data_IF_498785498425
#
_entry.id   IF_498785498425
#
_cell.length_a   1.000
_cell.length_b   1.000
_cell.length_c   1.000
_cell.angle_alpha   90.00
_cell.angle_beta   90.00
_cell.angle_gamma   90.00
#
_symmetry.space_group_name_H-M   'P 1'
#
loop_
_entity.id
_entity.type
_entity.pdbx_description
1 polymer ?
#
# COMPACT_ATOMS: atom_id res chain seq x y z
N UNK A 1 -13.23 -21.06 20.37
CA UNK A 1 -12.62 -20.05 19.55
C UNK A 1 -14.03 -18.54 19.82
N UNK A 2 -15.24 -18.55 19.83
CA UNK A 2 -15.88 -17.38 20.31
C UNK A 2 -15.56 -16.71 21.67
N UNK A 3 -14.69 -17.05 22.06
CA UNK A 3 -14.01 -16.60 23.31
C UNK A 3 -12.98 -15.71 23.28
N UNK A 4 -12.40 -15.97 21.91
CA UNK A 4 -11.15 -14.59 21.68
C UNK A 4 -11.25 -13.57 20.32
N UNK A 5 -12.89 -14.21 19.79
CA UNK A 5 -13.27 -13.27 18.80
C UNK A 5 -13.45 -11.88 19.39
N UNK A 6 -13.26 -10.67 18.60
CA UNK A 6 -13.38 -9.41 18.79
C UNK A 6 -12.38 -8.81 20.03
N UNK A 7 -11.42 -9.71 20.39
CA UNK A 7 -10.80 -9.15 21.56
C UNK A 7 -9.39 -9.25 21.82
N UNK A 8 -8.50 -8.94 22.25
CA UNK A 8 -7.19 -8.81 22.81
C UNK A 8 -6.31 -10.13 22.96
N UNK A 9 -7.23 -11.31 22.89
CA UNK A 9 -7.47 -12.46 23.96
C UNK A 9 -7.13 -13.49 22.56
N UNK A 10 -5.64 -13.96 22.65
CA UNK A 10 -5.15 -15.18 22.08
C UNK A 10 -5.07 -16.38 21.99
N UNK A 11 -5.83 -17.10 20.86
CA UNK A 11 -5.60 -18.89 21.57
C UNK A 11 -4.47 -19.35 21.42
N UNK A 12 -3.70 -19.69 22.20
CA UNK A 12 -2.56 -20.31 22.17
C UNK A 12 -2.64 -22.20 21.84
N UNK A 13 -1.64 -22.33 21.20
CA UNK A 13 -0.96 -23.86 20.39
C UNK A 13 -0.05 -24.28 20.68
N UNK A 14 0.47 -25.57 21.06
CA UNK A 14 1.58 -25.94 20.98
C UNK A 14 1.57 -27.40 20.02
N UNK A 15 1.92 -27.22 18.77
CA UNK A 15 1.65 -27.97 17.52
C UNK A 15 0.16 -28.54 17.44
N UNK A 16 -0.07 -29.50 17.85
CA UNK A 16 -1.52 -30.14 17.37
C UNK A 16 -2.57 -29.55 18.86
N UNK A 17 -2.02 -29.02 19.51
CA UNK A 17 -2.84 -29.00 21.06
C UNK A 17 -3.20 -27.76 21.24
N UNK A 18 -4.26 -26.94 21.43
CA UNK A 18 -5.11 -26.19 22.07
C UNK A 18 -4.49 -25.93 23.64
N UNK A 19 -3.11 -25.38 23.97
CA UNK A 19 -3.09 -24.84 25.84
C UNK A 19 -3.73 -24.40 26.21
N UNK A 20 -4.19 -23.02 25.98
CA UNK A 20 -4.84 -22.13 26.39
C UNK A 20 -5.22 -20.70 26.04
N UNK A 21 -5.61 -19.88 26.84
CA UNK A 21 -5.85 -18.08 25.87
C UNK A 21 -4.94 -17.79 26.60
N UNK A 22 -3.99 -16.62 26.07
CA UNK A 22 -3.47 -15.23 26.78
C UNK A 22 -3.92 -13.91 25.98
N UNK A 23 -3.85 -13.24 26.53
CA UNK A 23 -3.92 -11.84 26.05
C UNK A 23 -2.33 -11.14 26.01
N UNK A 24 -1.33 -11.48 26.67
CA UNK A 24 0.36 -11.45 26.46
C UNK A 24 1.10 -11.79 24.96
N UNK A 25 2.10 -10.67 24.23
CA UNK A 25 2.43 -11.08 23.33
C UNK A 25 4.38 -12.11 23.89
N UNK A 26 4.20 -13.29 22.79
CA UNK A 26 5.04 -13.96 22.89
C UNK A 26 6.49 -13.83 22.04
N UNK A 27 7.15 -13.76 22.81
CA UNK A 27 8.39 -13.16 22.46
C UNK A 27 9.37 -13.77 21.98
N UNK A 28 9.04 -15.36 21.90
CA UNK A 28 9.90 -16.42 21.09
C UNK A 28 9.07 -16.49 19.69
N UNK A 29 10.23 -17.25 19.14
CA UNK A 29 9.83 -17.61 17.58
C UNK A 29 8.02 -18.39 17.85
N UNK A 30 7.33 -17.53 17.31
CA UNK A 30 5.75 -17.49 17.28
C UNK A 30 5.15 -17.95 15.24
N UNK A 31 3.92 -18.59 15.41
CA UNK A 31 3.77 -18.44 14.34
C UNK A 31 2.21 -17.93 14.52
N UNK A 32 1.72 -16.93 14.11
CA UNK A 32 0.20 -16.37 14.71
C UNK A 32 -0.39 -16.49 13.50
N UNK A 33 -1.79 -17.16 13.08
CA UNK A 33 -2.77 -17.17 12.26
C UNK A 33 -3.53 -16.09 12.77
N UNK A 34 -4.28 -15.07 11.72
CA UNK A 34 -4.84 -13.68 12.12
C UNK A 34 -6.39 -14.28 11.63
N UNK A 35 -7.12 -14.12 12.06
CA UNK A 35 -8.81 -14.54 11.70
C UNK A 35 -9.28 -13.25 11.61
N UNK A 36 -9.65 -12.54 10.39
CA UNK A 36 -10.32 -11.51 9.58
C UNK A 36 -11.87 -12.23 9.29
N UNK A 37 -12.74 -13.01 9.59
CA UNK A 37 -13.55 -13.50 8.84
C UNK A 37 -13.49 -14.37 7.67
N UNK A 38 -13.89 -14.12 6.57
CA UNK A 38 -13.64 -14.83 4.85
C UNK A 38 -11.88 -14.70 5.02
N UNK A 39 -10.91 -13.95 5.20
CA UNK A 39 -9.89 -14.11 5.44
C UNK A 39 -9.03 -14.06 5.73
N UNK A 40 -7.85 -13.98 6.45
CA UNK A 40 -6.80 -13.97 7.69
C UNK A 40 -5.07 -13.70 6.97
N UNK A 41 -4.46 -13.63 7.85
CA UNK A 41 -2.92 -13.66 7.49
C UNK A 41 -2.08 -15.05 8.66
N UNK A 42 -1.37 -15.69 7.92
CA UNK A 42 0.22 -16.22 9.26
C UNK A 42 1.43 -15.28 8.69
N UNK A 43 1.23 -14.69 10.16
CA UNK A 43 2.38 -13.73 10.40
C UNK A 43 3.50 -14.57 11.31
N UNK A 44 4.44 -14.54 11.34
CA UNK A 44 6.14 -15.11 11.52
C UNK A 44 6.27 -14.05 12.47
N UNK A 45 6.61 -14.18 13.84
CA UNK A 45 7.27 -13.38 14.55
C UNK A 45 6.63 -11.78 14.34
N UNK A 46 5.46 -11.53 14.31
CA UNK A 46 4.77 -10.44 13.95
C UNK A 46 4.76 -10.02 12.32
N UNK A 47 5.53 -10.22 11.63
CA UNK A 47 5.73 -9.68 9.99
C UNK A 47 4.70 -11.47 9.49
N UNK A 48 4.17 -10.06 8.55
CA UNK A 48 2.89 -10.98 7.50
C UNK A 48 3.18 -11.61 6.30
N UNK A 49 3.35 -13.26 6.15
CA UNK A 49 4.04 -14.20 5.37
C UNK A 49 3.35 -14.28 4.49
N UNK A 50 1.80 -15.01 4.88
CA UNK A 50 1.33 -15.39 3.86
C UNK A 50 -0.31 -15.05 4.37
N UNK A 51 -0.79 -15.09 3.23
CA UNK A 51 -2.41 -14.77 3.23
C UNK A 51 -3.73 -16.01 3.39
N UNK A 52 -4.54 -16.01 3.79
CA UNK A 52 -5.75 -17.42 3.67
C UNK A 52 -6.68 -16.75 3.13
N UNK A 53 -7.94 -17.54 2.42
CA UNK A 53 -9.11 -16.59 2.34
C UNK A 53 -10.18 -18.28 1.84
N UNK A 54 -11.16 -18.23 1.87
CA UNK A 54 -11.81 -19.91 1.93
C UNK A 54 -11.33 -20.86 1.63
N UNK A 55 -10.24 -20.78 2.87
CA UNK A 55 -9.78 -22.58 2.80
C UNK A 55 -8.37 -22.59 2.14
N UNK A 56 -8.10 -21.35 1.19
CA UNK A 56 -7.09 -21.67 0.29
C UNK A 56 -5.72 -20.74 0.78
N UNK A 57 -4.79 -21.24 0.69
CA UNK A 57 -3.62 -20.12 0.89
C UNK A 57 -3.12 -19.34 -0.12
N UNK A 58 -2.63 -18.28 -0.36
CA UNK A 58 -2.37 -17.01 -1.31
C UNK A 58 -0.76 -17.00 -0.76
N UNK A 59 0.12 -16.89 -1.70
CA UNK A 59 1.28 -16.06 -1.65
C UNK A 59 1.26 -14.47 -1.86
N UNK A 60 0.32 -13.79 -1.19
CA UNK A 60 0.45 -12.58 -1.13
C UNK A 60 -0.45 -12.24 0.06
N UNK A 61 0.06 -10.72 0.56
CA UNK A 61 -0.45 -10.46 1.84
C UNK A 61 -1.55 -9.63 1.12
N UNK A 62 -1.89 -9.90 0.45
CA UNK A 62 -3.34 -8.91 -0.08
C UNK A 62 -3.21 -7.43 -0.23
N UNK A 63 -1.79 -7.28 0.24
CA UNK A 63 -1.12 -5.54 0.04
C UNK A 63 -0.83 -5.56 -1.40
N UNK A 64 -0.94 -3.80 -1.73
CA UNK A 64 -0.52 -3.50 -3.25
C UNK A 64 1.31 -3.59 -2.97
N UNK A 65 1.37 -4.47 -4.33
CA UNK A 65 3.09 -4.15 -3.88
C UNK A 65 3.64 -2.91 -5.27
N UNK A 66 3.59 -1.86 -4.51
CA UNK A 66 4.66 -0.51 -4.98
C UNK A 66 5.20 -0.56 -6.17
N UNK A 67 5.79 -1.62 -6.56
CA UNK A 67 7.05 -1.94 -7.59
C UNK A 67 7.37 -0.54 -8.19
N UNK A 68 6.41 0.19 -8.64
CA UNK A 68 6.27 1.21 -9.55
C UNK A 68 6.61 2.65 -8.95
N UNK A 69 6.39 2.81 -7.70
CA UNK A 69 6.63 3.92 -6.67
C UNK A 69 8.40 3.88 -6.39
N UNK A 70 8.81 2.83 -6.10
CA UNK A 70 9.98 1.75 -6.15
C UNK A 70 10.78 2.05 -7.08
N UNK A 71 10.65 1.75 -8.15
CA UNK A 71 11.07 2.15 -9.46
C UNK A 71 11.36 3.20 -9.40
N UNK A 72 10.01 4.65 -9.60
CA UNK A 72 10.19 6.06 -9.52
C UNK A 72 11.28 6.65 -8.87
N UNK A 73 11.39 6.03 -7.43
CA UNK A 73 12.38 6.65 -6.47
C UNK A 73 13.90 6.05 -6.79
N UNK A 74 13.94 5.20 -7.61
CA UNK A 74 15.69 4.93 -7.77
C UNK A 74 15.72 5.59 -9.13
N UNK A 75 14.50 6.22 -9.83
CA UNK A 75 14.91 6.67 -11.25
C UNK A 75 15.31 8.15 -10.63
N UNK A 76 15.62 8.85 -9.12
CA UNK A 76 15.41 10.17 -8.78
C UNK A 76 16.64 10.08 -8.17
N UNK A 77 17.68 11.26 -8.52
CA UNK A 77 19.22 11.93 -7.51
C UNK A 77 18.77 11.54 -6.22
N UNK A 78 17.87 11.05 -5.41
CA UNK A 78 18.09 10.60 -3.92
C UNK A 78 18.96 9.50 -3.52
N UNK A 79 19.31 9.86 -2.38
CA UNK A 79 20.12 8.75 -1.39
C UNK A 79 19.24 7.71 -1.69
N UNK A 80 20.28 6.41 -1.71
CA UNK A 80 19.46 5.01 -1.19
C UNK A 80 18.96 4.75 -0.16
N UNK A 81 19.16 5.51 0.96
CA UNK A 81 18.57 5.53 2.41
C UNK A 81 17.69 6.05 2.17
N UNK A 82 17.53 7.28 2.02
CA UNK A 82 16.45 8.59 1.46
C UNK A 82 15.23 7.75 1.18
N UNK A 83 15.72 7.20 -0.13
CA UNK A 83 15.09 6.42 -0.82
C UNK A 83 13.99 5.65 -0.34
N UNK A 84 14.57 4.87 0.28
CA UNK A 84 14.08 3.77 0.81
C UNK A 84 13.35 3.79 2.40
N UNK A 85 13.45 4.83 3.03
CA UNK A 85 12.53 5.62 3.97
C UNK A 85 11.34 6.40 3.67
N UNK A 86 11.66 6.66 2.24
CA UNK A 86 10.55 7.97 1.93
C UNK A 86 9.21 6.24 0.94
N UNK A 87 9.95 5.50 0.19
CA UNK A 87 9.13 4.16 -0.10
C UNK A 87 8.41 3.64 1.07
N UNK A 88 9.09 3.22 2.38
CA UNK A 88 8.51 3.00 3.47
C UNK A 88 7.52 3.49 3.72
N UNK A 89 7.86 4.68 4.34
CA UNK A 89 6.37 6.01 4.60
C UNK A 89 5.04 5.50 3.56
N UNK A 90 5.89 5.80 2.35
CA UNK A 90 4.37 5.76 1.25
C UNK A 90 3.88 4.42 0.93
N UNK A 91 4.55 2.93 1.73
CA UNK A 91 4.05 2.24 2.11
C UNK A 91 2.87 2.39 2.95
N UNK A 92 3.54 2.34 4.20
CA UNK A 92 2.66 2.32 5.44
C UNK A 92 1.43 3.33 5.21
N UNK A 93 1.44 4.36 5.12
CA UNK A 93 0.13 5.45 4.54
C UNK A 93 -0.64 4.68 3.31
N UNK A 94 -0.34 4.32 2.31
CA UNK A 94 -1.02 3.29 1.74
C UNK A 94 -1.72 1.91 1.97
N UNK A 95 -1.22 1.38 2.69
CA UNK A 95 -1.55 0.11 3.42
C UNK A 95 -2.41 0.36 4.23
N UNK A 96 -2.29 1.43 5.71
CA UNK A 96 -3.36 1.99 6.03
C UNK A 96 -4.48 2.12 5.59
N UNK A 97 -4.65 3.24 4.13
CA UNK A 97 -5.92 3.12 3.45
C UNK A 97 -6.60 2.36 3.02
N UNK A 98 -5.51 1.38 2.26
CA UNK A 98 -6.30 -0.04 1.99
C UNK A 98 -7.29 -0.99 3.12
N UNK A 99 -6.25 -1.04 3.97
CA UNK A 99 -6.85 -2.15 5.30
C UNK A 99 -7.84 -1.41 5.76
N UNK A 100 -8.29 0.21 5.74
CA UNK A 100 -9.17 0.79 6.44
C UNK A 100 -10.80 1.18 5.18
N UNK A 101 -10.05 0.86 4.23
CA UNK A 101 -10.64 0.94 2.84
C UNK A 101 -11.14 2.27 2.61
N UNK A 102 -10.88 3.20 2.57
CA UNK A 102 -10.52 4.86 2.20
C UNK A 102 -9.72 5.00 1.09
N UNK A 103 -9.95 6.00 0.43
CA UNK A 103 -9.14 6.70 -0.42
C UNK A 103 -8.32 7.91 -0.22
N UNK A 104 -7.57 7.69 -0.51
CA UNK A 104 -6.59 9.59 -0.35
C UNK A 104 -5.47 9.28 -1.57
N UNK A 105 -4.90 10.66 -1.51
CA UNK A 105 -3.84 10.87 -2.34
C UNK A 105 -2.68 11.67 -1.54
N UNK A 106 -1.57 11.05 -2.28
CA UNK A 106 -0.31 11.66 -1.63
C UNK A 106 0.60 12.18 -2.77
N UNK A 107 0.99 13.82 -2.53
CA UNK A 107 1.87 13.94 -3.42
C UNK A 107 3.12 14.34 -2.55
N UNK A 108 3.91 13.54 -3.52
CA UNK A 108 5.29 13.06 -3.23
C UNK A 108 6.76 13.96 -4.64
N UNK A 109 6.75 14.73 -3.53
CA UNK A 109 7.74 16.24 -3.76
C UNK A 109 9.12 15.98 -3.49
N UNK A 110 9.63 15.54 -4.78
CA UNK A 110 11.04 15.40 -4.74
C UNK A 110 11.96 16.53 -5.13
N UNK A 111 11.61 17.56 -5.17
CA UNK A 111 12.04 18.97 -5.32
C UNK A 111 12.82 19.30 -4.25
N UNK A 112 14.12 19.62 -4.33
CA UNK A 112 15.21 19.91 -3.35
C UNK A 112 14.37 21.25 -2.32
N UNK A 113 13.95 22.15 -2.99
CA UNK A 113 12.76 23.25 -2.65
C UNK A 113 11.61 22.98 -2.67
N UNK A 114 10.96 22.96 -1.50
CA UNK A 114 9.49 22.17 -1.70
C UNK A 114 8.40 23.47 -2.42
N UNK A 115 7.85 22.37 -3.14
CA UNK A 115 6.54 23.13 -3.90
C UNK A 115 5.61 24.05 -3.22
N UNK A 116 5.01 24.90 -3.60
CA UNK A 116 4.23 26.01 -2.18
C UNK A 116 2.58 25.31 -2.85
N UNK A 117 2.00 23.92 -2.30
CA UNK A 117 0.89 23.58 -2.60
C UNK A 117 0.10 24.10 -1.73
N UNK A 118 -1.43 24.62 -2.32
CA UNK A 118 -2.02 25.27 -1.21
C UNK A 118 -3.16 24.01 -0.30
N UNK A 119 -3.14 24.20 0.86
CA UNK A 119 -3.48 23.47 2.01
C UNK A 119 -3.26 23.29 2.82
N UNK A 120 -3.97 22.91 3.83
CA UNK A 120 -3.78 22.87 5.42
C UNK A 120 -1.71 23.13 5.83
N UNK A 121 -0.81 24.47 5.77
CA UNK A 121 0.00 23.75 6.45
C UNK A 121 0.72 23.30 7.43
N UNK A 122 1.56 22.69 7.78
CA UNK A 122 1.92 22.33 8.90
C UNK A 122 3.10 23.00 9.38
N UNK A 123 3.54 23.60 10.50
CA UNK A 123 4.91 24.54 10.95
C UNK A 123 4.86 24.02 12.68
N UNK A 124 6.10 23.13 12.66
CA UNK A 124 7.16 23.07 11.86
C UNK A 124 6.42 21.68 11.51
N UNK A 125 6.63 21.28 9.88
CA UNK A 125 6.20 20.00 9.53
C UNK A 125 6.52 18.90 10.35
N UNK A 126 5.85 17.93 10.07
CA UNK A 126 6.18 16.89 10.52
C UNK A 126 7.16 15.46 10.27
N UNK A 127 7.79 14.97 11.35
CA UNK A 127 9.03 14.46 11.21
C UNK A 127 8.21 12.68 10.56
N UNK A 128 8.00 12.35 9.08
CA UNK A 128 7.37 11.25 9.24
C UNK A 128 8.23 9.41 9.75
N UNK A 129 9.77 10.02 10.10
CA UNK A 129 10.34 8.76 10.94
C UNK A 129 10.09 8.51 12.07
N UNK A 130 9.00 9.34 12.53
CA UNK A 130 8.60 9.11 14.04
C UNK A 130 7.52 8.69 14.30
N UNK A 131 7.18 7.22 14.71
CA UNK A 131 6.21 6.57 14.53
C UNK A 131 4.51 7.16 15.04
N UNK A 132 4.90 8.41 15.72
CA UNK A 132 3.81 9.17 16.22
C UNK A 132 3.10 10.13 15.54
N UNK A 133 4.07 10.83 14.51
CA UNK A 133 3.35 11.33 13.42
C UNK A 133 3.65 10.80 12.10
N UNK A 134 3.91 9.68 12.04
CA UNK A 134 3.05 8.98 10.99
C UNK A 134 1.97 8.34 11.05
N UNK A 135 1.73 7.99 11.99
CA UNK A 135 0.35 7.61 12.72
C UNK A 135 -0.65 8.77 12.82
N UNK A 136 -0.30 10.20 13.01
CA UNK A 136 -1.37 11.46 12.46
C UNK A 136 -0.94 11.34 10.69
N UNK A 137 -0.51 11.24 10.17
CA UNK A 137 -0.41 11.52 8.87
C UNK A 137 -0.93 10.28 8.03
N UNK A 138 -0.98 9.47 8.85
CA UNK A 138 -2.12 7.74 8.47
C UNK A 138 -3.73 8.38 8.60
N UNK A 139 -4.06 8.98 9.69
CA UNK A 139 -5.04 9.45 9.94
C UNK A 139 -5.77 11.18 9.24
N UNK A 140 -4.69 11.99 8.98
CA UNK A 140 -4.78 12.86 8.08
C UNK A 140 -5.19 12.68 6.64
N UNK A 141 -4.96 11.37 6.24
CA UNK A 141 -4.83 11.10 4.79
C UNK A 141 -6.02 10.50 4.36
N UNK A 142 -6.88 10.84 5.49
CA UNK A 142 -8.33 10.78 5.45
C UNK A 142 -9.86 11.45 5.04
N UNK A 143 -8.36 12.69 5.55
CA UNK A 143 -9.12 14.33 4.97
C UNK A 143 -9.06 14.55 3.38
N UNK A 144 -10.48 14.86 3.07
CA UNK A 144 -10.40 15.59 1.50
C UNK A 144 -9.21 16.12 1.32
N UNK A 145 -8.86 16.36 -0.23
CA UNK A 145 -7.90 16.50 -0.86
C UNK A 145 -6.41 15.89 -0.68
N UNK A 146 -5.22 16.01 -0.11
CA UNK A 146 -3.78 15.56 -0.29
C UNK A 146 -3.29 15.43 0.46
N UNK A 147 -1.91 14.57 1.04
CA UNK A 147 -0.96 14.76 1.91
C UNK A 147 0.27 15.31 0.92
N UNK A 148 1.09 16.63 1.68
CA UNK A 148 2.17 16.90 0.62
C UNK A 148 3.74 16.19 1.73
N UNK A 149 4.08 15.61 1.10
CA UNK A 149 5.13 14.83 1.71
C UNK A 149 6.36 15.12 0.74
N UNK A 150 7.35 15.52 1.52
CA UNK A 150 8.83 16.14 0.76
C UNK A 150 9.77 15.06 0.71
N UNK A 151 10.78 15.04 -0.17
CA UNK A 151 11.77 14.33 0.04
C UNK A 151 13.17 13.84 1.41
N UNK A 152 12.47 15.39 2.17
CA UNK A 152 13.05 15.33 3.38
C UNK A 152 12.30 14.52 4.40
N UNK A 153 11.58 13.79 4.04
CA UNK A 153 10.63 12.83 5.24
C UNK A 153 9.54 13.06 5.90
N UNK A 154 9.28 14.29 5.72
CA UNK A 154 8.13 15.27 6.24
C UNK A 154 7.13 15.34 5.84
N UNK A 155 6.01 15.59 6.34
CA UNK A 155 4.95 15.75 5.61
C UNK A 155 4.59 17.44 6.17
N UNK A 156 4.38 18.14 5.16
CA UNK A 156 4.37 19.74 4.88
C UNK A 156 3.02 20.18 5.44
N UNK A 157 2.04 19.55 3.83
CA UNK A 157 0.76 20.19 4.67
C UNK A 157 -0.18 18.54 4.25
N UNK A 158 -1.47 19.05 4.27
CA UNK A 158 -2.52 17.89 4.19
C UNK A 158 -3.91 18.57 3.81
N UNK A 159 -4.83 18.17 3.14
CA UNK A 159 -5.78 18.55 2.55
C UNK A 159 -5.54 19.56 1.58
N UNK A 160 -4.31 18.86 0.48
CA UNK A 160 -4.49 20.11 -0.52
C UNK A 160 -4.69 19.61 -1.76
N UNK A 161 -4.77 20.48 -2.21
CA UNK A 161 -5.79 20.81 -3.76
C UNK A 161 -4.88 20.48 -4.70
N UNK A 162 -5.04 19.50 -5.72
CA UNK A 162 -4.46 19.20 -6.99
C UNK A 162 -5.40 20.15 -8.32
N UNK A 163 -4.87 21.00 -8.40
CA UNK A 163 -5.01 21.75 -9.37
C UNK A 163 -4.10 21.89 -10.39
N UNK A 164 -4.84 21.72 -12.06
CA UNK A 164 -3.82 22.19 -13.14
C UNK A 164 -4.92 22.45 -14.32
N UNK A 165 -4.61 22.93 -15.48
CA UNK A 165 -5.48 22.52 -16.61
C UNK A 165 -5.77 21.59 -17.14
N UNK A 166 -6.31 21.16 -17.98
CA UNK A 166 -7.34 20.05 -18.54
C UNK A 166 -5.70 19.54 -19.60
N UNK A 167 -5.73 18.06 -19.83
CA UNK A 167 -5.02 17.87 -20.55
C UNK A 167 -5.22 16.60 -21.08
N UNK A 168 -4.91 16.45 -22.39
CA UNK A 168 -5.16 15.41 -23.26
C UNK A 168 -4.84 13.68 -22.43
N UNK A 169 -5.72 12.68 -22.03
CA UNK A 169 -5.36 11.83 -21.38
C UNK A 169 -6.13 11.65 -20.23
N UNK A 170 -6.94 12.76 -19.72
CA UNK A 170 -8.39 12.44 -18.40
C UNK A 170 -9.43 11.52 -19.33
N UNK A 171 -9.47 10.48 -18.06
CA UNK A 171 -10.51 9.40 -18.55
C UNK A 171 -11.74 9.68 -17.44
N UNK A 172 -13.00 10.41 -17.58
CA UNK A 172 -14.19 10.47 -16.63
C UNK A 172 -14.44 9.29 -15.71
N UNK A 173 -14.15 8.22 -16.09
CA UNK A 173 -14.39 6.92 -15.64
C UNK A 173 -13.38 6.01 -14.22
N UNK A 174 -12.23 7.27 -14.35
CA UNK A 174 -10.79 7.00 -13.20
C UNK A 174 -11.38 7.59 -11.69
N UNK A 175 -12.67 9.05 -12.11
CA UNK A 175 -12.74 9.73 -10.88
C UNK A 175 -11.98 11.09 -10.69
N UNK A 176 -12.20 11.55 -9.77
CA UNK A 176 -12.11 13.17 -9.41
C UNK A 176 -10.17 12.94 -9.00
N UNK A 177 -10.17 12.42 -7.92
CA UNK A 177 -8.67 12.25 -7.55
C UNK A 177 -7.39 11.49 -8.42
N UNK A 178 -7.87 10.92 -9.65
CA UNK A 178 -7.18 10.43 -10.71
C UNK A 178 -6.58 11.58 -11.96
N UNK A 179 -7.80 12.34 -12.32
CA UNK A 179 -7.97 13.49 -12.93
C UNK A 179 -7.02 14.70 -12.86
N UNK A 180 -7.41 15.10 -11.47
CA UNK A 180 -6.81 15.48 -10.52
C UNK A 180 -5.34 16.02 -10.24
N UNK A 181 -4.71 14.18 -10.54
CA UNK A 181 -3.32 13.92 -10.25
C UNK A 181 -2.82 14.06 -11.44
N UNK A 182 -3.56 13.68 -13.17
CA UNK A 182 -3.01 13.87 -13.71
C UNK A 182 -2.28 15.53 -14.08
N UNK A 183 -3.25 16.28 -14.28
CA UNK A 183 -3.07 17.68 -14.36
C UNK A 183 -2.63 18.27 -13.60
N UNK A 184 -2.15 18.11 -12.24
CA UNK A 184 -1.46 18.46 -11.32
C UNK A 184 0.15 17.87 -11.72
N UNK A 185 0.38 16.75 -11.63
CA UNK A 185 1.43 16.28 -12.04
C UNK A 185 2.27 16.93 -13.77
N UNK A 186 0.95 17.00 -14.79
CA UNK A 186 1.49 17.59 -16.12
C UNK A 186 2.42 18.98 -15.61
N UNK A 187 1.88 19.67 -15.00
CA UNK A 187 2.12 21.39 -14.35
C UNK A 187 3.39 21.53 -13.63
N UNK A 188 3.81 20.19 -12.49
CA UNK A 188 4.19 20.36 -11.35
C UNK A 188 5.44 19.13 -11.69
N UNK A 189 6.83 19.51 -12.33
CA UNK A 189 8.03 18.68 -12.27
C UNK A 189 8.50 17.72 -11.02
N UNK A 190 9.11 17.18 -11.31
CA UNK A 190 9.35 16.21 -10.17
C UNK A 190 8.42 15.95 -9.07
N UNK A 191 7.29 16.07 -8.95
CA UNK A 191 6.03 15.35 -8.34
C UNK A 191 5.98 14.19 -8.82
N UNK A 192 5.53 13.38 -7.87
CA UNK A 192 5.12 11.91 -7.92
C UNK A 192 3.74 11.65 -6.90
N UNK A 193 2.50 11.37 -7.57
CA UNK A 193 1.32 11.58 -6.91
C UNK A 193 0.59 9.97 -7.31
N UNK A 194 0.52 9.45 -5.46
CA UNK A 194 0.44 8.41 -5.35
C UNK A 194 -1.73 8.77 -5.39
N UNK A 195 -2.27 7.90 -5.80
CA UNK A 195 -3.29 7.51 -5.88
C UNK A 195 -4.04 6.33 -5.25
N UNK A 196 -4.69 6.53 -3.96
CA UNK A 196 -5.48 5.32 -3.60
C UNK A 196 -6.99 5.36 -3.83
N UNK A 197 -7.60 4.36 -4.46
CA UNK A 197 -9.27 4.63 -4.66
C UNK A 197 -9.72 3.61 -3.66
N UNK A 198 -10.90 3.72 -2.79
CA UNK A 198 -11.60 2.74 -2.12
C UNK A 198 -12.16 1.70 -2.68
N UNK A 199 -12.18 1.65 -4.18
CA UNK A 199 -13.04 0.53 -5.06
C UNK A 199 -12.50 0.18 -5.85
N UNK A 200 -10.86 0.31 -6.41
CA UNK A 200 -9.89 0.26 -7.37
C UNK A 200 -8.21 0.48 -6.94
N UNK A 201 -7.93 -0.53 -7.97
CA UNK A 201 -6.34 -0.35 -7.51
C UNK A 201 -5.90 0.90 -7.81
N UNK A 202 -4.20 1.25 -6.77
CA UNK A 202 -3.83 2.05 -6.36
C UNK A 202 -3.09 2.45 -8.16
N UNK A 203 -3.28 4.05 -7.96
CA UNK A 203 -2.83 4.53 -9.55
C UNK A 203 -1.58 5.54 -9.02
N UNK A 204 -0.13 5.34 -9.73
CA UNK A 204 0.93 6.03 -9.67
C UNK A 204 0.84 6.89 -10.68
N UNK A 205 0.96 8.22 -10.82
CA UNK A 205 1.17 9.35 -11.44
C UNK A 205 1.80 10.20 -11.81
N UNK A 206 2.48 10.64 -12.71
CA UNK A 206 4.33 11.45 -12.89
C UNK A 206 3.89 12.22 -14.29
N UNK A 207 4.06 13.28 -13.92
CA UNK A 207 4.46 14.03 -15.55
C UNK A 207 3.02 13.90 -16.45
N UNK A 208 1.90 13.95 -15.95
CA UNK A 208 0.60 13.34 -16.48
C UNK A 208 0.42 12.32 -17.03
N UNK A 209 1.29 11.59 -16.86
CA UNK A 209 1.27 10.02 -17.25
C UNK A 209 0.70 9.01 -16.00
N UNK A 210 -0.17 7.93 -16.14
CA UNK A 210 -0.34 6.73 -14.96
C UNK A 210 1.21 5.75 -15.23
N UNK A 211 1.92 5.55 -14.25
CA UNK A 211 3.06 5.01 -14.54
C UNK A 211 3.05 3.51 -14.05
N UNK A 212 1.67 3.06 -13.07
CA UNK A 212 1.27 2.22 -12.71
C UNK A 212 0.51 1.72 -13.66
N UNK A 213 0.81 1.20 -15.11
CA UNK A 213 0.54 0.21 -16.25
C UNK A 213 0.55 -0.83 -16.07
N UNK A 214 -0.68 -1.37 -15.74
CA UNK A 214 -1.18 -2.69 -15.38
C UNK A 214 -0.66 -3.30 -16.66
N UNK A 215 0.59 -4.43 -16.38
CA UNK A 215 0.82 -5.41 -17.77
C UNK A 215 -0.42 -5.63 -17.95
N UNK A 216 -1.33 -5.60 -19.11
CA UNK A 216 -1.94 -6.69 -19.88
C UNK A 216 -1.53 -7.34 -20.15
N UNK A 217 -0.63 -8.29 -19.18
CA UNK A 217 -0.26 -9.41 -19.59
C UNK A 217 -1.86 -10.48 -18.81
N UNK A 218 -2.93 -10.45 -20.36
CA UNK A 218 -3.73 -11.13 -20.06
C UNK A 218 -2.66 -12.72 -19.69
N UNK A 219 -2.37 -13.42 -18.57
CA UNK A 219 -2.14 -14.91 -18.71
C UNK A 219 -3.03 -15.73 -19.49
N UNK A 220 -1.57 -16.05 -20.42
CA UNK A 220 -1.88 -17.01 -21.88
C UNK A 220 -2.53 -18.12 -20.64
N UNK A 221 -3.61 -18.52 -21.39
CA UNK A 221 -4.19 -19.57 -20.69
C UNK A 221 -3.60 -20.76 -20.24
N UNK A 222 -3.17 -20.54 -19.05
CA UNK A 222 -2.69 -22.03 -18.57
C UNK A 222 -2.14 -22.87 -19.85
N UNK A 223 -0.56 -23.05 -20.14
CA UNK A 223 -0.37 -24.24 -21.28
C UNK A 223 -1.30 -25.32 -20.52
N UNK A 224 -2.38 -26.11 -21.34
CA UNK A 224 -2.91 -27.04 -21.16
C UNK A 224 -2.24 -28.37 -21.40
N UNK A 225 -1.32 -28.21 -19.99
CA UNK A 225 -0.14 -29.58 -19.75
C UNK A 225 -1.45 -30.63 -20.04
N UNK A 226 -1.89 -31.31 -20.63
CA UNK A 226 -2.33 -32.36 -20.97
C UNK A 226 -1.91 -33.93 -20.37
N UNK A 227 -3.57 -33.81 -18.91
CA UNK A 227 -3.35 -34.84 -18.14
C UNK A 227 -3.11 -36.31 -18.70
N UNK A 228 -1.45 -36.36 -18.24
CA UNK A 228 -1.67 -37.91 -18.87
C UNK A 228 -2.12 -38.91 -17.80
N UNK A 229 -3.19 -39.58 -18.43
CA UNK A 229 -3.31 -40.92 -17.86
C UNK A 229 -2.51 -41.48 -17.12
N UNK A 230 -2.96 -42.24 -15.86
CA UNK A 230 -2.01 -43.27 -15.07
C UNK A 230 -1.93 -43.83 -16.13
N UNK A 231 -2.41 -44.76 -17.07
CA UNK A 231 -2.16 -45.82 -18.30
C UNK A 231 -0.73 -45.21 -18.57
N UNK A 232 -0.23 -44.33 -19.05
CA UNK A 232 0.81 -43.94 -19.37
C UNK A 232 2.31 -44.23 -18.69
N UNK A 233 2.16 -44.85 -17.32
CA UNK A 233 3.04 -45.05 -16.29
C UNK A 233 3.11 -46.78 -16.03
N UNK A 234 2.33 -47.40 -16.50
CA UNK A 234 2.24 -48.95 -16.13
C UNK A 234 2.62 -49.59 -17.23
N UNK A 235 3.40 -49.23 -18.42
CA UNK A 235 4.08 -50.46 -19.62
C UNK A 235 5.56 -49.91 -18.96
N UNK A 236 6.35 -50.55 -18.05
CA UNK A 236 7.89 -50.38 -17.72
C UNK A 236 7.92 -52.01 -16.88
#
# INVERSE_FOLDING_TARGET
LQAVEQSERKLISQGSTIIGISNESIKDFCIVADFMGRHGFIRLNGEAVCSFSDGVYKSTTHQAKLVQVEEALLETSLGSEIGNQLYKIICSIVHHAESQKFGCTLIIDLNKESENIVGQNLFPALDLTEDCHLELAMSLAKVDGALHIGQDLKLHAFACLLDGRSIPGEDRARGARYNSALRFTHEHKNILVVVVSSDRPISIIQEGVEISAQCQWNPVSACHIGMTTLESFIEG
#
